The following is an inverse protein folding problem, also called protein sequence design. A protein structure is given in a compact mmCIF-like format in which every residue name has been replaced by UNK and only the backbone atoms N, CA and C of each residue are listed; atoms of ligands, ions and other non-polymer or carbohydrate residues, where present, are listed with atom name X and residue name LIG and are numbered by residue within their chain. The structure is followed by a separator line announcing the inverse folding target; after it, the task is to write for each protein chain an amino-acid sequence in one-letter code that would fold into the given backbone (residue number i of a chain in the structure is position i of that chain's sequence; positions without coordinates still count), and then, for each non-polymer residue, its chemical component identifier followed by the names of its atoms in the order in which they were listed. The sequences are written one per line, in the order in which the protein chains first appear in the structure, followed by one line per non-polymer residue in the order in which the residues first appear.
data_IF_029962434778
#
_entry.id   IF_029962434778
#
_cell.length_a   1.000
_cell.length_b   1.000
_cell.length_c   1.000
_cell.angle_alpha   90.00
_cell.angle_beta   90.00
_cell.angle_gamma   90.00
#
_symmetry.space_group_name_H-M   'P 1'
#
loop_
_entity.id
_entity.type
_entity.pdbx_description
1 polymer ?
#
# COMPACT_ATOMS: atom_id res chain seq x y z
N UNK A 1 -2.69 -18.16 -12.64
CA UNK A 1 -3.58 -17.09 -13.13
C UNK A 1 -4.54 -16.67 -12.93
N UNK A 2 -4.54 -15.05 -13.14
CA UNK A 2 -5.51 -13.99 -12.96
C UNK A 2 -6.06 -13.38 -13.95
N UNK A 3 -7.39 -13.28 -14.17
CA UNK A 3 -7.72 -12.25 -15.20
C UNK A 3 -8.21 -11.27 -14.43
N UNK A 4 -7.54 -10.41 -15.26
CA UNK A 4 -8.17 -8.86 -14.74
C UNK A 4 -8.90 -7.67 -16.08
N UNK A 5 -10.42 -7.55 -16.12
CA UNK A 5 -10.25 -6.71 -16.87
C UNK A 5 -10.90 -5.10 -16.86
N UNK A 6 -9.72 -4.85 -17.31
CA UNK A 6 -9.18 -3.66 -17.34
C UNK A 6 -9.87 -2.26 -18.75
N UNK A 7 -10.62 -1.53 -18.51
CA UNK A 7 -11.22 -0.60 -19.66
C UNK A 7 -11.30 -1.52 -20.24
N UNK A 8 -11.97 -2.62 -20.23
CA UNK A 8 -13.10 -3.54 -21.44
C UNK A 8 -12.48 -4.62 -21.95
N UNK A 9 -10.97 -4.49 -21.10
CA UNK A 9 -9.36 -5.30 -22.25
C UNK A 9 -9.66 -6.75 -20.75
N UNK A 10 -9.26 -7.91 -21.51
CA UNK A 10 -9.52 -8.55 -21.04
C UNK A 10 -7.81 -8.85 -20.33
N UNK A 11 -7.02 -8.53 -18.95
CA UNK A 11 -5.93 -9.23 -19.05
C UNK A 11 -5.30 -10.10 -18.37
N UNK A 12 -4.74 -10.90 -19.18
CA UNK A 12 -4.42 -12.26 -18.64
C UNK A 12 -2.47 -12.45 -18.07
N UNK A 13 -2.84 -12.67 -16.83
CA UNK A 13 -1.26 -12.41 -16.58
C UNK A 13 -1.31 -13.86 -15.06
N UNK A 14 0.33 -14.38 -16.04
CA UNK A 14 0.51 -15.50 -14.73
C UNK A 14 1.54 -14.68 -13.76
N UNK A 15 1.02 -14.60 -12.71
CA UNK A 15 1.75 -14.24 -11.46
C UNK A 15 2.02 -15.03 -10.39
N UNK A 16 1.68 -16.16 -10.74
CA UNK A 16 2.42 -17.54 -9.85
C UNK A 16 1.80 -16.95 -8.20
N UNK A 17 0.35 -16.42 -8.39
CA UNK A 17 0.04 -15.54 -6.83
C UNK A 17 -0.90 -17.03 -6.29
N UNK A 18 -0.84 -16.87 -4.97
CA UNK A 18 -1.58 -18.28 -4.19
C UNK A 18 -2.36 -17.21 -4.03
N UNK A 19 -3.90 -17.86 -3.65
CA UNK A 19 -4.91 -17.48 -2.89
C UNK A 19 -4.91 -16.01 -1.40
N UNK A 20 -3.49 -16.38 -0.97
CA UNK A 20 -2.96 -15.65 0.14
C UNK A 20 -2.18 -14.48 -0.41
N UNK A 21 -1.75 -14.18 -1.48
CA UNK A 21 -1.57 -12.82 -1.50
C UNK A 21 -2.38 -11.91 -1.74
N UNK A 22 -1.21 -10.55 -1.47
CA UNK A 22 -2.14 -9.50 -0.70
C UNK A 22 -2.60 -9.00 -2.34
N UNK A 23 -3.31 -8.36 -2.10
CA UNK A 23 -3.86 -7.56 -4.32
C UNK A 23 -4.32 -6.15 -3.59
N UNK A 24 -3.56 -4.96 -4.39
CA UNK A 24 -4.48 -4.03 -4.94
C UNK A 24 -4.27 -3.38 -6.17
N UNK A 25 -5.20 -2.80 -6.67
CA UNK A 25 -5.98 -2.55 -8.12
C UNK A 25 -6.22 -0.66 -7.94
N UNK A 26 -5.66 -0.20 -8.83
CA UNK A 26 -6.47 1.18 -8.81
C UNK A 26 -6.07 1.84 -10.09
N UNK A 27 -6.86 2.40 -10.61
CA UNK A 27 -6.79 3.01 -12.03
C UNK A 27 -5.17 2.54 -13.45
N UNK A 28 -5.83 1.12 -13.03
CA UNK A 28 -5.52 0.04 -14.20
C UNK A 28 -3.94 -0.42 -13.01
N UNK A 29 -3.77 0.29 -12.35
CA UNK A 29 -2.41 -0.56 -11.69
C UNK A 29 -2.95 -1.23 -10.64
N UNK A 30 -1.71 -2.36 -10.63
CA UNK A 30 -1.74 -3.46 -9.81
C UNK A 30 -0.44 -3.59 -8.38
N UNK A 31 -0.88 -3.43 -7.80
CA UNK A 31 -0.18 -3.80 -6.61
C UNK A 31 -0.17 -4.62 -5.76
N UNK A 32 0.88 -5.99 -5.51
CA UNK A 32 0.59 -6.90 -5.18
C UNK A 32 1.87 -7.44 -4.12
N UNK A 33 1.84 -8.33 -3.22
CA UNK A 33 2.83 -8.37 -2.05
C UNK A 33 2.94 -9.93 -1.95
N UNK A 34 4.11 -10.57 -2.42
CA UNK A 34 4.33 -12.02 -2.78
C UNK A 34 6.18 -12.34 -1.88
N UNK A 35 5.62 -13.49 -1.37
CA UNK A 35 7.01 -13.35 -0.30
C UNK A 35 7.54 -12.61 0.07
N UNK A 36 7.46 -11.79 0.81
CA UNK A 36 7.58 -10.22 1.23
C UNK A 36 8.75 -9.58 0.24
N UNK A 37 8.10 -9.52 -0.83
CA UNK A 37 8.45 -8.57 -2.16
C UNK A 37 7.39 -7.96 -2.80
N UNK A 38 7.35 -6.52 -2.63
CA UNK A 38 5.90 -5.40 -3.33
C UNK A 38 6.29 -5.21 -4.13
N UNK A 39 5.59 -5.74 -5.33
CA UNK A 39 5.17 -5.02 -6.82
C UNK A 39 4.71 -4.23 -7.02
N UNK A 40 5.01 -3.07 -7.71
CA UNK A 40 4.31 -1.69 -7.84
C UNK A 40 5.12 -1.26 -9.33
N UNK A 41 3.77 -1.78 -10.42
CA UNK A 41 4.09 -1.94 -11.88
C UNK A 41 5.97 -2.71 -12.07
N UNK A 42 5.94 -3.43 -12.01
CA UNK A 42 7.00 -3.92 -11.84
C UNK A 42 8.28 -3.76 -11.47
N UNK A 43 8.29 -3.16 -10.65
CA UNK A 43 9.49 -2.76 -9.97
C UNK A 43 9.19 -3.50 -8.48
N UNK A 44 10.31 -4.05 -8.03
CA UNK A 44 9.93 -5.08 -6.81
C UNK A 44 11.00 -4.50 -5.73
N UNK A 45 9.97 -3.94 -4.75
CA UNK A 45 10.48 -3.77 -3.37
C UNK A 45 10.96 -5.18 -2.43
N UNK A 46 12.12 -5.39 -1.84
CA UNK A 46 11.75 -5.93 -0.73
C UNK A 46 11.61 -6.02 0.38
N UNK A 47 11.10 -6.34 1.36
CA UNK A 47 10.06 -6.11 2.55
C UNK A 47 11.21 -6.52 3.70
N UNK A 48 11.08 -5.85 4.84
CA UNK A 48 11.48 -7.03 5.68
C UNK A 48 10.84 -7.83 6.24
N UNK A 49 10.99 -8.86 6.48
CA UNK A 49 10.22 -10.08 7.01
C UNK A 49 9.22 -9.74 8.25
N UNK A 50 8.07 -10.37 8.13
CA UNK A 50 6.87 -10.50 8.58
C UNK A 50 5.23 -10.76 7.81
N UNK A 51 4.53 -10.53 7.92
CA UNK A 51 2.91 -10.29 8.04
C UNK A 51 2.55 -9.08 7.59
N UNK A 52 2.02 -9.11 6.30
CA UNK A 52 1.80 -7.31 5.91
C UNK A 52 0.17 -7.34 5.71
N UNK A 53 -0.45 -5.65 5.98
CA UNK A 53 -2.07 -6.12 5.81
C UNK A 53 -1.55 -6.29 3.91
N UNK A 54 -2.97 -5.98 3.49
CA UNK A 54 -3.70 -5.83 2.00
C UNK A 54 -2.55 -4.45 1.75
N UNK A 55 -1.80 -4.20 0.67
CA UNK A 55 -1.36 -2.80 0.58
C UNK A 55 -2.46 -1.94 -0.37
N UNK A 56 -3.07 -0.52 -0.03
CA UNK A 56 -3.48 0.06 -0.39
C UNK A 56 -3.06 1.49 -1.42
N UNK A 57 -3.25 1.57 -2.70
CA UNK A 57 -3.13 2.71 -3.23
C UNK A 57 -3.85 3.61 -3.14
N UNK A 58 -3.27 4.83 -2.96
CA UNK A 58 -4.11 6.04 -3.65
C UNK A 58 -3.33 7.24 -4.00
N UNK A 59 -3.71 7.75 -4.39
CA UNK A 59 -3.28 9.38 -5.66
C UNK A 59 -3.32 10.65 -4.86
N UNK A 60 -2.36 11.10 -4.73
CA UNK A 60 -2.05 12.71 -4.15
C UNK A 60 -1.57 13.65 -4.97
N UNK A 61 -2.43 14.55 -5.44
CA UNK A 61 -1.33 15.61 -6.55
C UNK A 61 -0.56 15.21 -7.76
N UNK A 62 -1.40 14.18 -7.85
CA UNK A 62 -0.95 13.74 -9.48
C UNK A 62 0.05 12.33 -8.91
N UNK A 63 0.87 11.96 -7.63
CA UNK A 63 1.61 10.64 -7.37
C UNK A 63 0.57 9.60 -6.73
N UNK A 64 1.36 8.55 -7.22
CA UNK A 64 1.25 7.50 -6.74
C UNK A 64 1.64 7.04 -5.62
N UNK A 65 1.16 7.18 -4.76
CA UNK A 65 1.44 6.51 -3.28
C UNK A 65 0.95 4.99 -2.94
N UNK A 66 1.72 3.95 -2.31
CA UNK A 66 1.49 3.04 -2.25
C UNK A 66 1.88 2.54 -0.17
N UNK A 67 0.82 2.61 0.52
CA UNK A 67 0.84 2.25 1.65
C UNK A 67 0.49 0.82 2.38
N UNK A 68 1.73 0.22 3.43
CA UNK A 68 1.27 -0.87 3.67
C UNK A 68 1.97 -1.15 5.38
N UNK A 69 1.44 -2.00 5.72
CA UNK A 69 1.58 -2.06 7.13
C UNK A 69 2.15 -3.70 7.42
N UNK A 70 3.13 -3.65 8.36
CA UNK A 70 3.64 -4.72 8.44
C UNK A 70 3.29 -5.15 9.86
N UNK A 71 2.46 -6.23 10.07
CA UNK A 71 2.06 -6.39 11.26
C UNK A 71 2.38 -6.80 12.28
N UNK A 72 3.13 -7.90 11.94
CA UNK A 72 4.88 -8.23 13.13
C UNK A 72 5.19 -7.10 13.92
N UNK A 73 5.15 -6.30 13.47
CA UNK A 73 6.38 -5.03 13.50
C UNK A 73 5.42 -3.84 13.93
N UNK A 74 4.47 -3.90 13.67
CA UNK A 74 3.56 -2.65 13.81
C UNK A 74 4.14 -1.53 13.14
N UNK A 75 4.82 -1.41 12.07
CA UNK A 75 5.48 -0.88 11.44
C UNK A 75 4.36 -0.08 10.19
N UNK A 76 4.08 0.56 8.93
CA UNK A 76 3.50 1.35 8.09
C UNK A 76 4.53 2.00 7.71
N UNK A 77 4.94 1.71 6.59
CA UNK A 77 5.35 1.62 5.36
C UNK A 77 4.98 2.67 4.12
N UNK A 78 5.20 3.80 3.51
CA UNK A 78 4.36 4.66 2.43
C UNK A 78 5.68 4.40 1.21
N UNK A 79 5.22 3.78 -0.17
CA UNK A 79 6.13 3.91 -0.83
C UNK A 79 5.76 4.73 -1.79
N UNK A 80 6.59 5.37 -2.73
CA UNK A 80 6.11 6.19 -4.59
C UNK A 80 6.25 4.76 -5.28
N UNK A 81 5.28 5.50 -6.43
CA UNK A 81 5.32 4.15 -7.33
C UNK A 81 6.80 3.51 -7.93
N UNK A 82 7.72 5.06 -8.02
CA UNK A 82 9.17 4.10 -8.38
C UNK A 82 9.67 3.15 -7.00
N UNK A 83 9.14 2.97 -6.19
CA UNK A 83 9.73 1.95 -5.12
C UNK A 83 10.14 2.45 -3.93
N UNK A 84 10.63 3.69 -4.20
CA UNK A 84 11.51 4.46 -2.73
C UNK A 84 10.21 4.34 -1.68
N UNK A 85 10.63 4.45 -0.26
CA UNK A 85 10.18 4.68 0.96
C UNK A 85 9.96 6.51 1.03
N UNK A 86 8.78 6.79 1.49
CA UNK A 86 8.31 7.90 1.62
C UNK A 86 9.44 8.88 2.80
N UNK A 87 10.12 9.94 3.18
CA UNK A 87 10.78 10.37 4.31
C UNK A 87 10.01 10.09 4.83
N UNK A 88 10.27 10.34 6.15
CA UNK A 88 9.48 10.17 7.54
C UNK A 88 8.76 8.40 7.63
N UNK A 89 9.08 7.85 6.65
CA UNK A 89 8.43 6.28 7.05
C UNK A 89 9.23 4.86 7.20
N UNK A 90 9.24 3.97 7.89
CA UNK A 90 7.79 3.60 8.59
C UNK A 90 7.53 4.57 9.97
N UNK A 91 6.36 4.40 9.78
CA UNK A 91 5.58 5.03 11.18
C UNK A 91 5.22 4.13 11.96
N UNK A 92 4.81 3.98 13.43
CA UNK A 92 3.91 3.29 13.92
C UNK A 92 2.60 3.45 13.78
N UNK A 93 1.83 1.72 13.74
CA UNK A 93 0.71 1.62 13.32
C UNK A 93 0.20 -0.16 13.02
N UNK A 94 -0.85 -0.66 13.26
CA UNK A 94 -1.07 -2.00 12.94
C UNK A 94 -2.27 -2.21 12.50
N UNK A 95 -2.94 -1.24 11.30
CA UNK A 95 -3.71 -1.76 10.94
C UNK A 95 -3.72 -1.19 9.32
N UNK A 96 -4.55 -1.69 7.96
CA UNK A 96 -4.18 -1.41 6.94
C UNK A 96 -4.95 0.07 6.88
N UNK A 97 -4.03 1.09 6.57
CA UNK A 97 -4.10 2.50 6.93
C UNK A 97 -5.32 3.58 5.89
N UNK A 98 -5.82 4.01 6.41
CA UNK A 98 -6.75 4.80 5.93
C UNK A 98 -6.33 6.18 5.32
N UNK A 99 -6.35 6.68 4.12
CA UNK A 99 -6.46 8.44 3.82
C UNK A 99 -7.50 9.23 3.66
N UNK A 100 -7.06 10.23 4.17
CA UNK A 100 -8.32 11.54 4.30
C UNK A 100 -7.29 12.53 4.16
N UNK A 101 -8.20 13.76 3.46
CA UNK A 101 -7.95 14.97 3.86
C UNK A 101 -9.10 15.93 4.31
N UNK A 102 -8.88 16.04 5.68
CA UNK A 102 -9.98 16.80 6.40
C UNK A 102 -10.24 17.83 6.55
N UNK A 103 -9.08 18.67 5.91
CA UNK A 103 -8.88 20.00 6.46
C UNK A 103 -9.03 21.03 4.58
N UNK A 104 -9.08 20.61 4.04
CA UNK A 104 -9.08 20.60 2.76
C UNK A 104 -7.38 21.61 2.13
N UNK A 105 -6.72 21.46 2.68
CA UNK A 105 -5.40 21.61 2.42
C UNK A 105 -4.60 20.93 1.39
N UNK A 106 -3.35 21.08 1.30
CA UNK A 106 -2.84 19.97 0.13
C UNK A 106 -2.14 18.91 0.59
N UNK A 107 -2.67 18.70 2.32
CA UNK A 107 -1.52 17.90 2.96
C UNK A 107 -2.67 16.78 3.47
N UNK A 108 -2.05 15.36 2.94
CA UNK A 108 -2.80 14.36 3.18
C UNK A 108 -2.54 13.42 4.82
N UNK A 109 -3.90 13.39 5.19
CA UNK A 109 -3.82 12.23 6.84
C UNK A 109 -3.51 10.97 6.46
N UNK A 110 -3.01 9.98 7.08
CA UNK A 110 -3.01 8.42 7.16
C UNK A 110 -3.87 8.77 8.00
N UNK A 111 -4.82 7.75 8.36
CA UNK A 111 -5.17 7.17 9.79
C UNK A 111 -5.03 5.54 9.70
N UNK A 112 -4.37 5.08 10.76
CA UNK A 112 -4.08 3.89 11.70
C UNK A 112 -4.44 3.37 12.50
N UNK A 113 -4.62 2.45 13.41
CA UNK A 113 -4.98 1.86 14.73
C UNK A 113 -3.39 1.91 15.39
N UNK A 114 -3.20 2.30 16.04
CA UNK A 114 -1.95 1.72 17.24
C UNK A 114 -2.29 1.28 17.86
N UNK A 115 -2.99 0.98 18.83
CA UNK A 115 -3.59 -0.70 19.28
C UNK A 115 -4.95 -0.90 19.29
N UNK A 116 -5.43 -1.46 20.33
CA UNK A 116 -6.92 -2.18 20.39
C UNK A 116 -7.66 -0.87 20.57
N UNK A 117 -7.23 0.15 21.02
CA UNK A 117 -8.27 1.76 22.00
C UNK A 117 -7.51 2.79 21.19
N UNK A 118 -6.75 2.58 20.02
CA UNK A 118 -6.00 4.06 19.72
C UNK A 118 -5.96 3.80 18.16
N UNK A 119 -6.56 5.20 17.68
CA UNK A 119 -6.08 5.20 16.31
C UNK A 119 -5.01 6.39 16.43
N UNK A 120 -4.60 6.68 15.22
CA UNK A 120 -3.53 7.65 15.18
C UNK A 120 -3.60 7.67 14.06
N UNK A 121 -3.16 9.82 13.50
CA UNK A 121 -3.23 10.49 12.27
C UNK A 121 -1.81 10.28 12.41
N UNK A 122 -1.26 10.25 10.86
CA UNK A 122 -0.09 11.20 10.63
C UNK A 122 -0.46 12.02 9.46
N UNK A 123 0.20 13.27 9.47
CA UNK A 123 0.25 13.75 8.15
C UNK A 123 1.47 14.00 7.08
N UNK A 124 1.52 14.22 6.06
CA UNK A 124 2.39 13.71 4.80
C UNK A 124 2.53 15.26 4.40
N UNK A 125 2.96 16.34 4.40
CA UNK A 125 3.59 17.48 3.63
C UNK A 125 4.10 17.00 2.46
#
# INVERSE_FOLDING_TARGET
LIQINMDGKLLKKNLNLSIDNLIDIKNDNLVYISENNLSIKGVNVKLPFGRYSKPKIFNESGDMLIGITNLDESDIYLYQDNGDLLDGFPVKGNSIIDVKNSDKDDEIEILTRLDKYSIVSYEIN
#
